data_IF_002062800010
#
_entry.id   IF_002062800010
#
_cell.length_a   1.000
_cell.length_b   1.000
_cell.length_c   1.000
_cell.angle_alpha   90.00
_cell.angle_beta   90.00
_cell.angle_gamma   90.00
#
_symmetry.space_group_name_H-M   'P 1'
#
loop_
_entity.id
_entity.type
_entity.pdbx_description
1 polymer ?
#
# COMPACT_ATOMS: atom_id res chain seq x y z
N UNK A 1 11.82 2.56 -2.25
CA UNK A 1 12.18 1.25 -2.54
C UNK A 1 10.99 0.81 -3.61
N UNK A 2 11.94 0.50 -4.62
CA UNK A 2 11.23 -0.98 -5.73
C UNK A 2 11.13 -2.30 -5.31
N UNK A 3 10.18 -2.83 -4.56
CA UNK A 3 10.07 -4.53 -5.16
C UNK A 3 10.46 -5.07 -5.71
N UNK A 4 10.91 -5.63 -6.08
CA UNK A 4 11.17 -6.79 -7.47
C UNK A 4 9.87 -7.67 -7.55
N UNK A 5 9.13 -7.52 -8.59
CA UNK A 5 8.06 -8.18 -9.36
C UNK A 5 7.95 -9.71 -9.23
N UNK A 6 6.94 -10.54 -8.73
CA UNK A 6 7.51 -11.64 -8.98
C UNK A 6 6.38 -12.22 -9.93
N UNK A 7 7.35 -12.87 -11.19
CA UNK A 7 6.47 -13.46 -12.16
C UNK A 7 6.38 -14.92 -12.47
N UNK A 8 5.49 -15.39 -12.33
CA UNK A 8 4.44 -16.80 -12.13
C UNK A 8 4.35 -17.44 -12.75
N UNK A 9 4.65 -16.86 -14.70
CA UNK A 9 5.20 -18.08 -15.43
C UNK A 9 4.58 -16.67 -16.68
N UNK A 10 4.57 -16.62 -17.96
CA UNK A 10 4.49 -16.60 -19.22
C UNK A 10 3.45 -17.17 -19.94
N UNK A 11 2.91 -16.70 -20.84
CA UNK A 11 2.29 -17.12 -22.25
C UNK A 11 2.72 -16.69 -23.34
N UNK A 12 2.75 -17.29 -24.15
CA UNK A 12 2.82 -17.20 -25.66
C UNK A 12 1.07 -17.83 -26.55
N UNK A 13 0.45 -17.02 -27.02
CA UNK A 13 -1.06 -17.75 -28.06
C UNK A 13 -0.22 -18.35 -29.11
N UNK A 14 -0.47 -19.92 -29.21
CA UNK A 14 -0.10 -20.82 -30.29
C UNK A 14 1.50 -21.46 -29.78
N UNK A 15 2.43 -21.25 -28.59
CA UNK A 15 2.85 -21.62 -27.67
C UNK A 15 2.46 -22.37 -26.72
N UNK A 16 2.04 -21.69 -25.98
CA UNK A 16 1.38 -22.30 -24.72
C UNK A 16 2.34 -22.06 -23.25
N UNK A 17 2.10 -22.06 -22.01
CA UNK A 17 2.33 -21.40 -21.32
C UNK A 17 3.81 -22.11 -20.68
N UNK A 18 4.61 -21.40 -19.89
CA UNK A 18 6.00 -21.87 -19.46
C UNK A 18 5.82 -20.95 -17.62
N UNK A 19 5.64 -22.02 -16.80
CA UNK A 19 5.85 -22.07 -15.80
C UNK A 19 7.19 -21.21 -15.06
N UNK A 20 6.72 -20.93 -14.10
CA UNK A 20 8.14 -19.75 -13.32
C UNK A 20 8.05 -19.77 -11.72
N UNK A 21 8.14 -18.22 -11.23
CA UNK A 21 8.47 -18.82 -9.67
C UNK A 21 7.14 -18.94 -9.26
N UNK A 22 7.39 -19.40 -7.98
CA UNK A 22 6.36 -19.50 -6.84
C UNK A 22 7.03 -18.74 -5.57
N UNK A 23 5.83 -18.26 -4.12
CA UNK A 23 6.25 -18.21 -3.14
C UNK A 23 5.61 -19.12 -1.84
N UNK A 24 6.76 -19.50 -1.23
CA UNK A 24 6.62 -20.26 0.11
C UNK A 24 5.27 -19.57 0.91
N UNK A 25 5.33 -18.60 1.11
CA UNK A 25 4.59 -18.26 2.22
C UNK A 25 3.74 -16.88 1.66
N UNK A 26 2.44 -16.45 2.37
CA UNK A 26 1.57 -15.41 2.22
C UNK A 26 0.80 -15.02 1.02
N UNK A 27 0.28 -14.18 0.44
CA UNK A 27 -0.26 -14.35 -1.44
C UNK A 27 0.14 -12.59 -1.61
N UNK A 28 0.47 -13.14 -2.60
CA UNK A 28 0.81 -11.67 -3.94
C UNK A 28 -0.68 -11.37 -5.21
N UNK A 29 -0.71 -9.86 -5.00
CA UNK A 29 -1.97 -9.80 -6.19
C UNK A 29 -1.45 -9.75 -7.48
N UNK A 30 -2.06 -10.86 -8.09
CA UNK A 30 -1.83 -11.29 -9.22
C UNK A 30 -2.08 -10.38 -11.11
N UNK A 31 -1.55 -10.28 -11.73
CA UNK A 31 -1.47 -9.16 -12.69
C UNK A 31 -1.02 -9.59 -14.02
N UNK A 32 -1.94 -9.44 -15.26
CA UNK A 32 -1.44 -9.97 -16.59
C UNK A 32 -0.52 -8.65 -17.02
N UNK A 33 0.23 -9.18 -17.66
CA UNK A 33 1.22 -7.68 -17.96
C UNK A 33 1.37 -8.21 -19.46
N UNK A 34 0.84 -7.06 -20.51
CA UNK A 34 1.00 -7.12 -21.55
C UNK A 34 2.80 -6.95 -22.46
N UNK A 35 3.17 -8.04 -22.77
CA UNK A 35 4.69 -8.03 -23.06
C UNK A 35 4.90 -7.20 -24.53
N UNK A 36 3.79 -7.32 -25.55
CA UNK A 36 4.31 -6.56 -26.82
C UNK A 36 2.68 -6.09 -27.18
N UNK A 37 2.45 -5.40 -27.83
CA UNK A 37 1.09 -5.09 -28.47
C UNK A 37 0.16 -5.79 -29.35
N UNK A 38 -0.89 -6.09 -28.28
CA UNK A 38 -1.76 -7.64 -28.82
C UNK A 38 -2.94 -6.93 -30.18
N UNK A 39 -3.23 -8.24 -30.48
CA UNK A 39 -3.68 -8.51 -32.23
C UNK A 39 -5.41 -7.40 -31.64
N UNK A 40 -5.67 -7.48 -32.83
CA UNK A 40 -7.25 -7.15 -32.74
C UNK A 40 -8.17 -7.74 -32.66
N UNK A 41 -7.94 -9.02 -31.58
CA UNK A 41 -9.12 -9.91 -30.99
C UNK A 41 -8.87 -10.09 -29.31
N UNK A 42 -9.47 -10.01 -28.89
CA UNK A 42 -9.73 -10.34 -27.42
C UNK A 42 -9.07 -11.37 -26.98
N UNK A 43 -8.82 -11.18 -25.48
CA UNK A 43 -8.58 -13.11 -24.95
C UNK A 43 -9.12 -13.19 -23.91
N UNK A 44 -9.36 -14.09 -23.49
CA UNK A 44 -9.65 -14.24 -21.88
C UNK A 44 -9.24 -15.03 -21.20
N UNK A 45 -8.01 -15.02 -20.08
CA UNK A 45 -7.14 -15.80 -19.91
C UNK A 45 -8.12 -16.39 -18.49
N UNK A 46 -7.61 -17.64 -18.29
CA UNK A 46 -8.19 -18.24 -17.43
C UNK A 46 -6.71 -19.09 -16.55
N UNK A 47 -6.87 -18.82 -15.30
CA UNK A 47 -5.93 -19.32 -14.24
C UNK A 47 -5.98 -20.48 -13.56
N UNK A 48 -5.46 -21.16 -13.04
CA UNK A 48 -5.60 -22.36 -12.43
C UNK A 48 -4.49 -21.66 -10.69
N UNK A 49 -4.73 -21.52 -9.61
CA UNK A 49 -3.71 -20.80 -8.43
C UNK A 49 -3.95 -21.62 -7.67
N UNK A 50 -2.64 -21.57 -6.48
CA UNK A 50 -2.64 -21.76 -5.43
C UNK A 50 -2.95 -20.75 -4.45
N UNK A 51 -3.89 -20.33 -3.24
CA UNK A 51 -3.74 -19.30 -2.15
C UNK A 51 -3.18 -18.97 -1.58
N UNK A 52 -3.28 -17.50 -0.98
CA UNK A 52 -2.91 -17.27 -0.05
C UNK A 52 -2.00 -17.90 1.06
N UNK A 53 -3.20 -19.23 1.46
CA UNK A 53 -3.19 -20.44 2.59
C UNK A 53 -2.16 -21.47 2.36
N UNK A 54 -2.03 -21.45 0.86
CA UNK A 54 -1.34 -22.77 0.20
C UNK A 54 -2.50 -23.88 0.11
N UNK A 55 -3.87 -23.48 0.19
CA UNK A 55 -4.74 -24.60 0.07
C UNK A 55 -4.41 -25.16 -1.85
N UNK A 56 -4.45 -26.31 -2.08
CA UNK A 56 -4.04 -26.59 -3.31
C UNK A 56 -5.22 -27.15 -3.87
N UNK A 57 -6.10 -27.67 -3.03
CA UNK A 57 -7.50 -28.63 -3.21
C UNK A 57 -8.07 -28.05 -3.91
N UNK A 58 -8.31 -26.87 -3.46
CA UNK A 58 -8.82 -25.77 -4.17
C UNK A 58 -8.65 -25.11 -5.52
N UNK A 59 -8.56 -25.61 -6.49
CA UNK A 59 -7.70 -25.11 -7.54
C UNK A 59 -8.86 -24.27 -8.28
N UNK A 60 -8.46 -23.37 -7.73
CA UNK A 60 -9.54 -21.88 -8.11
C UNK A 60 -9.24 -21.36 -9.17
N UNK A 61 -9.81 -21.62 -10.29
CA UNK A 61 -10.33 -20.96 -11.50
C UNK A 61 -11.01 -19.47 -11.66
N UNK A 62 -10.19 -18.77 -12.10
CA UNK A 62 -11.01 -16.94 -12.52
C UNK A 62 -10.03 -17.38 -13.89
N UNK A 63 -11.19 -16.18 -14.37
CA UNK A 63 -10.78 -15.78 -15.92
C UNK A 63 -10.76 -14.09 -16.14
N UNK A 64 -10.26 -13.71 -16.73
CA UNK A 64 -9.92 -12.35 -16.81
C UNK A 64 -9.78 -11.82 -18.44
N UNK A 65 -10.65 -11.00 -18.74
CA UNK A 65 -10.46 -10.50 -20.25
C UNK A 65 -9.49 -9.58 -20.28
N UNK A 66 -8.83 -9.83 -21.42
CA UNK A 66 -7.71 -8.95 -21.85
C UNK A 66 -8.56 -8.20 -23.55
N UNK A 67 -8.23 -7.11 -23.35
CA UNK A 67 -8.68 -6.14 -24.12
C UNK A 67 -7.95 -6.35 -25.82
N UNK A 68 -8.60 -6.78 -26.95
CA UNK A 68 -8.01 -6.12 -27.86
C UNK A 68 -7.17 -5.05 -28.16
N UNK A 69 -6.07 -5.25 -29.07
CA UNK A 69 -5.35 -3.62 -29.70
C UNK A 69 -4.42 -3.06 -27.85
N UNK A 70 -4.16 -4.14 -26.71
CA UNK A 70 -3.93 -3.61 -25.60
C UNK A 70 -2.33 -3.08 -25.71
N UNK A 71 -1.45 -1.93 -24.96
CA UNK A 71 -0.71 -1.90 -25.50
C UNK A 71 0.65 -2.65 -24.70
N UNK A 72 1.52 -2.51 -25.04
CA UNK A 72 2.68 -3.26 -24.16
C UNK A 72 2.91 -2.70 -22.82
N UNK A 73 3.31 -3.70 -21.60
CA UNK A 73 3.47 -2.58 -20.59
C UNK A 73 1.92 -2.54 -19.80
N UNK A 74 1.11 -2.61 -20.51
CA UNK A 74 -0.44 -2.43 -19.80
C UNK A 74 -0.19 -3.87 -18.53
N UNK A 75 -0.89 -3.03 -17.42
CA UNK A 75 -1.42 -4.07 -16.44
C UNK A 75 -2.84 -4.34 -16.06
N UNK A 76 -3.46 -5.59 -16.40
CA UNK A 76 -4.82 -5.67 -15.87
C UNK A 76 -4.73 -6.68 -14.58
N UNK A 77 -5.56 -6.37 -13.64
CA UNK A 77 -5.32 -6.90 -12.76
C UNK A 77 -6.22 -8.28 -12.56
N UNK A 78 -6.26 -9.64 -11.90
CA UNK A 78 -6.67 -10.61 -12.10
C UNK A 78 -7.33 -10.71 -10.87
N UNK A 79 -9.18 -10.64 -11.15
CA UNK A 79 -10.37 -10.79 -10.30
C UNK A 79 -9.98 -12.46 -9.44
N UNK A 80 -9.56 -12.23 -8.47
CA UNK A 80 -9.90 -13.51 -7.18
C UNK A 80 -10.80 -13.87 -6.86
N UNK A 81 -11.24 -15.16 -6.34
CA UNK A 81 -12.16 -15.69 -6.54
C UNK A 81 -12.69 -14.90 -4.67
N UNK A 82 -14.12 -14.90 -4.30
CA UNK A 82 -14.34 -14.46 -3.16
C UNK A 82 -13.87 -14.85 -1.97
N UNK A 83 -12.84 -14.40 -0.64
CA UNK A 83 -11.96 -14.92 0.35
C UNK A 83 -10.47 -14.90 -0.01
N UNK A 84 -9.95 -14.82 -1.09
CA UNK A 84 -8.76 -14.81 -1.96
C UNK A 84 -8.17 -13.46 -2.15
N UNK A 85 -7.03 -13.26 -0.78
CA UNK A 85 -6.75 -11.56 -0.71
C UNK A 85 -5.07 -11.63 -1.82
N UNK A 86 -4.76 -13.67 -2.02
CA UNK A 86 -3.64 -12.75 -3.27
C UNK A 86 -3.22 -14.81 -3.62
N UNK A 87 -2.11 -14.72 -4.31
CA UNK A 87 -1.60 -16.26 -4.49
C UNK A 87 -0.41 -16.47 -4.35
N UNK A 88 -0.37 -17.79 -4.23
CA UNK A 88 0.97 -18.43 -4.08
C UNK A 88 1.74 -18.49 -5.28
N UNK A 89 0.87 -19.36 -6.50
CA UNK A 89 1.79 -19.99 -7.51
C UNK A 89 0.38 -20.50 -8.50
N UNK A 90 0.86 -20.21 -10.03
CA UNK A 90 -0.31 -20.46 -11.10
C UNK A 90 -0.15 -21.77 -11.34
N UNK A 91 -0.71 -22.96 -11.20
CA UNK A 91 -0.58 -24.36 -11.61
C UNK A 91 -0.74 -24.51 -13.48
N UNK A 92 -1.33 -23.70 -13.54
CA UNK A 92 -2.15 -23.84 -14.65
C UNK A 92 -3.04 -22.95 -15.91
N UNK A 93 -2.30 -22.36 -16.73
CA UNK A 93 -3.14 -21.42 -17.36
C UNK A 93 -3.73 -22.05 -19.04
N UNK A 94 -5.02 -21.31 -19.36
CA UNK A 94 -5.50 -21.61 -20.77
C UNK A 94 -6.12 -20.14 -21.14
N UNK A 95 -5.80 -20.03 -22.47
CA UNK A 95 -6.61 -18.89 -23.09
C UNK A 95 -7.60 -18.90 -24.37
N UNK A 96 -8.34 -18.43 -24.16
CA UNK A 96 -9.40 -18.34 -25.01
C UNK A 96 -9.30 -16.78 -26.11
N UNK A 97 -9.38 -17.27 -27.51
CA UNK A 97 -8.69 -16.26 -28.34
C UNK A 97 -8.06 -15.21 -28.75
N UNK A 98 -7.77 -14.06 -28.68
CA UNK A 98 -6.38 -13.51 -29.02
C UNK A 98 -5.95 -14.00 -30.43
N UNK A 99 -4.42 -13.28 -31.07
CA UNK A 99 -3.61 -13.40 -31.81
C UNK A 99 -2.30 -14.33 -31.59
N UNK A 100 -2.43 -15.42 -32.46
CA UNK A 100 -1.21 -15.83 -32.36
C UNK A 100 -0.02 -15.17 -32.73
N UNK A 101 0.88 -15.16 -31.15
CA UNK A 101 1.93 -14.25 -31.13
C UNK A 101 1.93 -13.68 -29.99
N UNK A 102 0.64 -13.63 -29.96
CA UNK A 102 0.49 -12.53 -28.50
C UNK A 102 0.97 -13.04 -27.06
N UNK A 103 1.66 -12.44 -26.46
CA UNK A 103 2.59 -12.49 -25.16
C UNK A 103 2.43 -11.65 -23.95
N UNK A 104 1.98 -12.87 -22.83
CA UNK A 104 1.71 -12.12 -21.36
C UNK A 104 2.56 -12.70 -20.50
N UNK A 105 2.85 -11.85 -19.39
CA UNK A 105 3.48 -12.58 -18.09
C UNK A 105 1.95 -12.20 -17.37
N UNK A 106 2.12 -13.24 -16.34
CA UNK A 106 1.42 -13.42 -15.21
C UNK A 106 2.36 -13.01 -13.98
N UNK A 107 2.02 -11.93 -13.05
CA UNK A 107 3.16 -11.45 -12.27
C UNK A 107 2.29 -10.90 -11.16
N UNK A 108 3.32 -10.34 -10.41
CA UNK A 108 2.73 -9.61 -8.89
C UNK A 108 3.88 -7.98 -8.57
N UNK A 109 3.41 -7.48 -8.96
CA UNK A 109 4.25 -6.06 -7.94
C UNK A 109 4.60 -6.02 -6.47
N UNK A 110 4.39 -7.31 -5.93
CA UNK A 110 4.80 -7.92 -4.45
C UNK A 110 3.74 -7.17 -3.62
N UNK A 111 2.20 -6.77 -3.67
CA UNK A 111 1.94 -5.56 -2.58
C UNK A 111 0.95 -6.59 -1.85
N UNK A 112 1.18 -8.04 -1.52
CA UNK A 112 0.45 -9.32 -0.97
C UNK A 112 0.72 -9.57 0.19
N UNK A 113 -0.29 -9.99 1.23
CA UNK A 113 -0.40 -10.36 2.79
C UNK A 113 1.16 -11.26 3.09
N UNK A 114 1.49 -11.19 3.57
CA UNK A 114 2.56 -11.85 4.22
C UNK A 114 4.12 -12.00 3.85
N UNK A 115 4.66 -11.48 3.31
CA UNK A 115 5.86 -10.39 2.92
C UNK A 115 6.33 -9.78 3.63
N UNK A 116 7.29 -9.86 4.49
CA UNK A 116 7.76 -9.36 5.63
C UNK A 116 8.72 -8.36 5.21
N UNK A 117 8.14 -6.90 5.71
CA UNK A 117 9.02 -5.86 5.28
C UNK A 117 10.61 -6.68 5.80
N UNK A 118 11.47 -6.90 4.17
CA UNK A 118 12.87 -7.12 5.03
C UNK A 118 13.43 -5.55 5.23
N UNK A 119 13.24 -5.86 6.73
CA UNK A 119 14.49 -4.61 7.77
C UNK A 119 15.47 -5.19 6.94
N UNK A 120 16.60 -5.07 5.92
CA UNK A 120 18.02 -5.31 5.88
C UNK A 120 18.33 -4.80 7.27
N UNK A 121 18.83 -5.90 8.13
CA UNK A 121 19.66 -5.56 9.17
C UNK A 121 20.55 -5.12 9.48
N UNK A 122 20.19 -3.61 9.75
CA UNK A 122 21.44 -2.34 9.96
C UNK A 122 22.60 -3.25 11.05
N UNK A 123 23.48 -3.96 10.17
CA UNK A 123 24.70 -4.81 10.45
C UNK A 123 24.84 -4.33 12.13
N UNK A 124 24.94 -5.20 12.93
CA UNK A 124 25.12 -5.30 14.41
C UNK A 124 26.00 -5.41 14.21
N UNK A 125 26.67 -5.17 13.40
CA UNK A 125 28.38 -6.09 13.33
C UNK A 125 29.24 -4.35 13.88
N UNK A 126 29.19 -4.70 15.04
CA UNK A 126 30.65 -3.41 16.08
C UNK A 126 30.52 -2.48 15.32
N UNK A 127 29.10 -1.67 15.01
CA UNK A 127 29.52 0.02 14.72
C UNK A 127 29.62 0.43 16.39
N UNK A 128 30.80 0.96 16.95
CA UNK A 128 30.94 1.78 17.73
C UNK A 128 30.09 3.43 17.33
N UNK A 129 29.13 3.48 18.08
CA UNK A 129 28.06 4.50 17.81
C UNK A 129 29.10 5.59 17.87
N UNK A 130 29.91 5.91 16.60
CA UNK A 130 30.32 7.06 16.97
C UNK A 130 29.15 8.17 16.88
N UNK A 131 28.79 9.35 18.22
CA UNK A 131 27.84 9.84 18.81
C UNK A 131 29.05 11.49 17.63
N UNK A 132 28.10 11.09 16.50
CA UNK A 132 28.33 12.32 15.47
C UNK A 132 27.18 13.50 15.64
N UNK A 133 26.94 13.89 16.81
CA UNK A 133 26.83 14.82 17.24
C UNK A 133 27.16 15.55 16.95
N UNK A 134 26.89 16.99 16.06
CA UNK A 134 27.62 18.32 15.99
C UNK A 134 28.57 18.71 17.31
N UNK A 135 29.32 18.62 17.62
CA UNK A 135 30.30 19.18 18.51
C UNK A 135 30.10 20.24 19.02
N UNK A 136 29.27 20.50 19.69
CA UNK A 136 28.58 21.73 20.20
C UNK A 136 30.26 22.63 20.50
N UNK A 137 30.32 23.74 19.85
CA UNK A 137 31.56 24.63 19.59
C UNK A 137 31.29 25.29 20.99
N UNK A 138 32.53 25.17 22.05
CA UNK A 138 32.81 26.28 23.24
C UNK A 138 32.25 27.22 22.76
N UNK A 139 31.42 27.60 23.40
CA UNK A 139 30.43 29.10 23.43
C UNK A 139 30.32 29.21 25.09
N UNK A 140 31.09 29.34 25.70
CA UNK A 140 31.50 30.32 26.99
C UNK A 140 29.51 30.81 27.75
N UNK A 141 29.03 30.11 28.15
CA UNK A 141 29.09 30.82 29.44
C UNK A 141 29.09 29.89 31.08
N UNK A 142 30.02 30.12 31.47
CA UNK A 142 29.66 29.80 32.99
C UNK A 142 29.03 30.94 33.52
N UNK A 143 27.73 30.08 33.86
CA UNK A 143 26.91 30.94 34.74
C UNK A 143 27.39 29.75 35.82
N UNK A 144 28.07 30.14 37.15
CA UNK A 144 28.21 29.91 38.37
C UNK A 144 27.09 29.72 39.07
N UNK A 145 26.26 28.77 39.90
CA UNK A 145 25.37 29.09 40.48
C UNK A 145 26.06 28.71 42.01
N UNK A 146 26.44 30.33 42.55
CA UNK A 146 26.70 30.40 43.56
C UNK A 146 25.79 30.73 44.34
N UNK A 147 25.71 30.67 45.38
CA UNK A 147 24.86 31.39 46.63
C UNK A 147 23.08 31.59 46.53
N UNK A 148 22.85 30.98 47.44
CA UNK A 148 20.90 31.27 48.72
C UNK A 148 20.81 32.61 48.38
N UNK A 149 21.67 33.73 48.02
CA UNK A 149 21.30 35.07 48.46
C UNK A 149 20.72 35.94 46.89
N UNK A 150 20.67 35.24 46.08
CA UNK A 150 20.14 35.70 44.90
C UNK A 150 18.72 35.63 44.83
N UNK A 151 17.64 34.79 45.79
CA UNK A 151 16.70 34.30 45.39
C UNK A 151 15.45 36.10 45.93
N UNK A 152 16.36 36.56 46.27
CA UNK A 152 14.84 37.56 47.19
C UNK A 152 14.76 38.97 46.52
N UNK A 153 15.24 38.68 45.23
CA UNK A 153 14.68 40.09 44.26
C UNK A 153 13.97 39.74 43.23
N UNK A 154 13.76 38.70 42.87
CA UNK A 154 13.12 38.51 41.12
C UNK A 154 11.68 37.98 41.51
N UNK A 155 11.20 37.90 42.98
CA UNK A 155 9.77 37.58 42.94
C UNK A 155 8.57 38.57 43.03
N UNK A 156 9.65 39.90 43.65
CA UNK A 156 8.52 41.02 44.30
C UNK A 156 8.67 42.57 42.50
N UNK A 157 9.92 42.25 41.70
CA UNK A 157 9.49 42.86 41.02
C UNK A 157 7.49 42.60 39.43
N UNK A 158 7.55 41.06 39.51
CA UNK A 158 6.87 40.84 38.23
C UNK A 158 5.38 40.59 38.99
N UNK A 159 5.09 40.82 40.38
CA UNK A 159 3.62 40.79 41.46
C UNK A 159 3.23 42.42 41.45
N UNK A 160 3.86 43.44 40.99
CA UNK A 160 4.13 45.02 40.87
C UNK A 160 3.17 45.79 39.34
N UNK A 161 2.65 44.86 38.81
CA UNK A 161 2.08 45.54 37.25
C UNK A 161 0.97 44.28 36.61
N UNK A 162 0.54 44.22 38.09
CA UNK A 162 -1.34 44.04 37.54
C UNK A 162 -1.92 44.96 36.99
N UNK A 163 -2.15 45.11 35.61
CA UNK A 163 -2.67 45.89 34.53
C UNK A 163 -3.71 44.57 34.11
N UNK A 164 -4.80 44.80 34.43
CA UNK A 164 -6.03 43.60 34.11
C UNK A 164 -5.97 43.19 32.70
N UNK A 165 -5.73 42.21 32.00
CA UNK A 165 -6.21 41.65 30.87
C UNK A 165 -7.37 41.50 30.59
N UNK A 166 -8.28 42.38 29.59
CA UNK A 166 -9.76 42.54 29.41
C UNK A 166 -9.68 41.15 29.25
N UNK A 167 -11.16 40.40 29.62
CA UNK A 167 -11.75 39.01 29.37
C UNK A 167 -12.23 39.11 28.01
N UNK A 168 -10.94 38.13 27.60
CA UNK A 168 -11.44 37.14 26.17
C UNK A 168 -12.25 36.49 26.74
N UNK A 169 -13.70 36.40 25.88
CA UNK A 169 -14.68 35.24 26.20
C UNK A 169 -14.29 34.76 25.14
N UNK A 170 -13.56 33.33 25.05
CA UNK A 170 -13.63 32.03 24.44
C UNK A 170 -15.15 31.64 23.94
N UNK A 171 -15.66 32.09 22.78
CA UNK A 171 -16.78 31.47 22.36
C UNK A 171 -16.22 30.29 21.25
N UNK A 172 -16.48 29.05 21.26
CA UNK A 172 -15.90 28.11 20.67
C UNK A 172 -17.12 28.35 20.00
N UNK A 173 -17.24 28.62 18.30
CA UNK A 173 -18.20 28.29 17.71
C UNK A 173 -18.69 26.79 17.47
N UNK A 174 -19.24 26.27 18.09
CA UNK A 174 -20.08 25.10 17.48
C UNK A 174 -20.77 24.92 15.90
N UNK A 175 -19.58 24.56 15.19
CA UNK A 175 -20.59 24.11 14.09
C UNK A 175 -21.31 23.09 14.09
N UNK A 176 -22.69 23.96 13.79
CA UNK A 176 -23.85 22.41 13.59
C UNK A 176 -23.71 21.78 11.67
N UNK A 177 -22.99 20.35 11.83
CA UNK A 177 -22.82 20.11 10.58
C UNK A 177 -24.28 19.42 10.41
N UNK A 178 -25.35 19.92 9.76
CA UNK A 178 -26.66 19.79 9.40
C UNK A 178 -26.26 18.71 8.08
N UNK A 179 -26.81 17.45 8.57
CA UNK A 179 -26.61 16.49 7.59
C UNK A 179 -27.70 16.36 6.84
N UNK A 180 -27.32 17.44 5.12
CA UNK A 180 -28.93 17.06 4.24
C UNK A 180 -29.02 15.88 3.61
N UNK A 181 -29.60 15.38 4.53
CA UNK A 181 -30.39 14.49 3.69
C UNK A 181 -31.53 14.68 2.85
N UNK A 182 -31.58 14.58 1.46
CA UNK A 182 -32.57 14.83 0.16
C UNK A 182 -31.76 15.22 -1.18
N UNK A 183 -31.54 14.67 -2.31
CA UNK A 183 -32.47 14.15 -2.80
C UNK A 183 -31.65 13.67 -4.18
N UNK A 184 -31.46 12.47 -4.57
CA UNK A 184 -31.06 11.90 -6.14
C UNK A 184 -30.83 11.11 -5.93
N UNK A 185 -32.20 9.93 -5.94
CA UNK A 185 -32.34 9.16 -6.48
C UNK A 185 -33.11 8.55 -7.67
N UNK A 186 -32.16 8.03 -8.78
CA UNK A 186 -33.01 7.40 -9.30
C UNK A 186 -31.88 6.09 -9.92
N UNK A 187 -32.27 5.18 -9.58
CA UNK A 187 -31.50 3.64 -9.92
C UNK A 187 -30.69 3.23 -9.09
N UNK A 188 -31.62 2.39 -8.20
CA UNK A 188 -30.92 1.30 -7.41
C UNK A 188 -32.63 0.85 -6.50
N UNK A 189 -33.46 0.24 -7.23
CA UNK A 189 -34.58 -0.27 -6.72
C UNK A 189 -34.33 -1.01 -5.66
N UNK A 190 -34.79 -0.64 -4.16
CA UNK A 190 -35.36 -1.34 -3.07
C UNK A 190 -35.76 -0.57 -1.90
N UNK A 191 -36.96 -0.67 -1.84
CA UNK A 191 -38.21 -0.58 -0.87
C UNK A 191 -37.33 -0.08 0.71
N UNK A 192 -38.03 0.66 1.52
CA UNK A 192 -38.60 1.61 2.11
C UNK A 192 -38.36 1.82 3.65
N UNK A 193 -38.42 3.32 4.30
CA UNK A 193 -38.86 3.61 5.15
C UNK A 193 -37.80 3.23 6.51
N UNK A 194 -37.08 4.34 7.53
CA UNK A 194 -37.95 5.22 8.30
C UNK A 194 -36.72 5.73 8.34
N UNK A 195 -36.59 7.04 8.85
CA UNK A 195 -36.15 8.08 9.75
C UNK A 195 -36.21 7.81 11.20
#
# INVERSE_FOLDING_TARGET
MTFDPVVFGTYVIGTGFTDGDSIATGGLSPYIRILADTGNQPSDVTITYVDQNGNTAEQTLVSTSVPASSTAGTFIKISLNGGDSGIRDITAVSITGGTTGDSFELTSNNEGVGKEVALASRGLDNAVWEDLDPKKEDSLTTRIFDDKAHLGNSILTGLLNAVTPPAMDYKLETEVITIDCMTEVKNFGFLSDNC
#
